data_IF_012378516891
#
_entry.id   IF_012378516891
#
_cell.length_a   1.000
_cell.length_b   1.000
_cell.length_c   1.000
_cell.angle_alpha   90.00
_cell.angle_beta   90.00
_cell.angle_gamma   90.00
#
_symmetry.space_group_name_H-M   'P 1'
#
loop_
_entity.id
_entity.type
_entity.pdbx_description
1 polymer ?
#
# COMPACT_ATOMS: atom_id res chain seq x y z
N UNK A 1 -3.73 -17.08 0.53
CA UNK A 1 -3.26 -16.62 -0.79
C UNK A 1 -5.09 -16.46 -1.54
N UNK A 2 -5.67 -14.87 -1.49
CA UNK A 2 -6.83 -14.60 -1.45
C UNK A 2 -6.71 -15.01 -2.77
N UNK A 3 -7.96 -16.10 -3.50
CA UNK A 3 -8.30 -16.13 -5.01
C UNK A 3 -8.78 -15.28 -5.43
N UNK A 4 -8.75 -14.64 -6.81
CA UNK A 4 -9.48 -13.63 -7.64
C UNK A 4 -8.45 -12.41 -8.67
N UNK A 5 -8.73 -11.70 -9.40
CA UNK A 5 -8.04 -11.12 -10.05
C UNK A 5 -7.54 -9.85 -9.58
N UNK A 6 -6.06 -9.87 -9.23
CA UNK A 6 -5.25 -8.64 -8.75
C UNK A 6 -4.85 -7.68 -9.35
N UNK A 7 -4.44 -6.77 -9.35
CA UNK A 7 -3.79 -5.96 -9.74
C UNK A 7 -2.95 -5.05 -8.75
N UNK A 8 -1.61 -4.73 -8.90
CA UNK A 8 -0.85 -4.47 -8.20
C UNK A 8 -0.08 -3.75 -8.84
N UNK A 9 0.28 -2.01 -7.95
CA UNK A 9 0.63 -1.17 -8.47
C UNK A 9 1.49 -0.27 -7.86
N UNK A 10 2.95 0.19 -7.86
CA UNK A 10 3.44 0.87 -6.94
C UNK A 10 3.36 1.83 -7.38
N UNK A 11 2.90 2.95 -6.52
CA UNK A 11 2.42 4.30 -6.71
C UNK A 11 3.21 5.21 -5.85
N UNK A 12 4.15 4.89 -4.76
CA UNK A 12 5.14 5.56 -4.34
C UNK A 12 6.49 4.94 -3.81
N UNK A 13 7.57 5.24 -3.68
CA UNK A 13 9.19 4.58 -3.74
C UNK A 13 9.93 5.44 -3.50
N UNK A 14 11.19 5.65 -2.53
CA UNK A 14 12.16 6.34 -2.74
C UNK A 14 13.00 5.42 -3.31
N UNK A 15 13.07 3.90 -3.83
CA UNK A 15 14.05 2.93 -4.36
C UNK A 15 14.99 2.62 -3.31
N UNK A 16 15.16 2.96 -1.67
CA UNK A 16 16.01 2.83 -0.96
C UNK A 16 15.31 2.33 0.35
N UNK A 17 14.56 3.00 1.33
CA UNK A 17 13.92 2.66 2.37
C UNK A 17 12.45 2.20 2.05
N UNK A 18 11.71 2.90 1.60
CA UNK A 18 10.13 2.40 1.56
C UNK A 18 9.79 1.89 -0.03
N UNK A 19 8.82 1.12 0.03
CA UNK A 19 7.79 1.15 -0.99
C UNK A 19 6.04 1.24 -0.39
N UNK A 20 5.31 1.94 -1.33
CA UNK A 20 3.88 1.60 -1.07
C UNK A 20 2.89 1.17 -2.23
N UNK A 21 2.20 0.45 -2.14
CA UNK A 21 1.76 -0.41 -2.97
C UNK A 21 0.26 -0.55 -3.07
N UNK A 22 -0.72 0.20 -4.33
CA UNK A 22 -2.03 -0.28 -4.54
C UNK A 22 -1.68 -1.78 -4.58
N UNK A 23 -2.91 -2.49 -4.55
CA UNK A 23 -3.86 -3.40 -4.33
C UNK A 23 -5.27 -3.78 -4.85
N UNK A 24 -5.66 -3.73 -6.07
CA UNK A 24 -7.05 -3.92 -6.55
C UNK A 24 -7.34 -5.36 -6.85
N UNK A 25 -7.90 -5.70 -5.87
CA UNK A 25 -8.89 -7.12 -5.60
C UNK A 25 -10.46 -7.19 -6.37
N UNK A 26 -10.81 -7.77 -7.07
CA UNK A 26 -11.89 -8.34 -7.15
C UNK A 26 -12.29 -9.46 -6.72
N UNK A 27 -13.19 -9.32 -5.61
CA UNK A 27 -13.53 -10.93 -4.72
C UNK A 27 -15.13 -11.08 -4.94
N UNK A 28 -15.74 -11.97 -4.69
CA UNK A 28 -17.09 -12.38 -4.86
C UNK A 28 -17.97 -11.02 -5.04
N UNK A 29 -17.78 -10.40 -6.34
CA UNK A 29 -18.62 -9.56 -7.08
C UNK A 29 -18.33 -7.80 -6.55
N UNK A 30 -17.39 -7.88 -5.51
CA UNK A 30 -17.14 -6.61 -4.85
C UNK A 30 -15.70 -6.19 -5.53
N UNK A 31 -15.35 -4.75 -5.72
CA UNK A 31 -13.64 -4.54 -5.56
C UNK A 31 -13.37 -3.75 -3.69
N UNK A 32 -11.96 -4.31 -4.04
CA UNK A 32 -11.39 -4.11 -2.64
C UNK A 32 -10.27 -2.95 -3.24
N UNK A 33 -9.93 -2.25 -2.51
CA UNK A 33 -8.47 -1.11 -2.61
C UNK A 33 -7.64 -1.34 -1.46
N UNK A 34 -6.31 -1.61 -1.43
CA UNK A 34 -6.00 -2.27 -0.27
C UNK A 34 -4.54 -1.39 -0.56
N UNK A 35 -3.95 -0.34 0.20
CA UNK A 35 -2.99 0.43 0.71
C UNK A 35 -1.78 -0.63 1.27
N UNK A 36 -0.54 -0.96 0.75
CA UNK A 36 0.35 -1.61 1.12
C UNK A 36 1.72 -0.82 1.80
N UNK A 37 2.23 -0.45 3.32
CA UNK A 37 3.49 0.09 3.12
C UNK A 37 4.62 -0.94 3.86
N UNK A 38 6.08 -1.00 2.57
CA UNK A 38 7.11 -1.67 3.01
C UNK A 38 7.99 -0.83 3.18
N UNK A 39 9.03 -1.25 4.18
CA UNK A 39 10.87 -0.48 5.04
C UNK A 39 11.42 -1.74 4.81
N UNK A 40 12.64 -1.26 4.73
CA UNK A 40 13.47 -2.32 4.91
C UNK A 40 13.78 -2.69 6.26
N UNK A 41 13.37 -1.36 7.56
CA UNK A 41 13.64 -1.86 8.51
C UNK A 41 11.98 -1.30 9.34
N UNK A 42 12.24 -2.45 10.35
CA UNK A 42 10.75 -2.24 11.34
C UNK A 42 11.01 -1.10 12.37
N UNK A 43 12.48 -0.80 12.81
CA UNK A 43 13.05 0.04 13.57
C UNK A 43 12.72 1.25 14.02
N UNK A 44 12.41 1.77 12.41
CA UNK A 44 11.98 2.92 12.26
C UNK A 44 10.19 3.18 11.83
N UNK A 45 9.76 3.10 13.19
CA UNK A 45 8.23 3.41 13.40
C UNK A 45 7.52 4.70 12.77
N UNK A 46 7.91 5.74 12.25
CA UNK A 46 7.67 6.72 11.86
C UNK A 46 8.46 7.37 10.89
N UNK A 47 9.10 6.62 9.79
CA UNK A 47 10.25 7.58 9.15
C UNK A 47 9.22 7.70 7.74
N UNK A 48 9.64 8.75 6.87
CA UNK A 48 9.30 9.83 5.92
C UNK A 48 8.09 8.56 5.10
N UNK A 49 8.33 7.30 4.65
CA UNK A 49 7.60 6.54 3.84
C UNK A 49 6.35 6.46 4.78
N UNK A 50 6.32 6.43 5.95
CA UNK A 50 5.32 6.31 6.81
C UNK A 50 3.79 7.56 6.91
N UNK A 51 5.03 8.48 7.09
CA UNK A 51 3.79 9.65 6.64
C UNK A 51 3.17 9.85 5.25
N UNK A 52 4.22 9.45 4.45
CA UNK A 52 3.58 9.25 2.99
C UNK A 52 2.39 8.30 3.28
N UNK A 53 2.55 7.17 3.77
CA UNK A 53 1.46 6.10 3.78
C UNK A 53 0.42 7.02 4.50
N UNK A 54 0.34 7.47 5.60
CA UNK A 54 -0.83 8.36 6.09
C UNK A 54 -1.31 9.21 4.82
N UNK A 55 -0.75 9.83 4.65
CA UNK A 55 -1.49 10.74 3.26
C UNK A 55 -2.34 10.39 2.42
N UNK A 56 -1.75 9.25 1.71
CA UNK A 56 -2.27 7.77 0.92
C UNK A 56 -3.73 7.70 1.42
N UNK A 57 -3.56 6.85 2.68
CA UNK A 57 -4.93 6.41 3.15
C UNK A 57 -6.24 7.40 3.16
N UNK A 58 -5.59 9.32 4.16
CA UNK A 58 -6.74 10.00 4.29
C UNK A 58 -7.34 10.27 2.96
N UNK A 59 -6.77 10.29 1.63
CA UNK A 59 -7.29 10.88 0.26
C UNK A 59 -7.83 9.83 -0.32
N UNK A 60 -7.84 8.27 0.51
CA UNK A 60 -8.65 7.13 -0.42
C UNK A 60 -10.07 7.52 0.49
N UNK A 61 -9.83 7.73 1.61
CA UNK A 61 -11.21 8.03 2.21
C UNK A 61 -11.76 6.23 3.49
N UNK A 62 -10.10 5.76 3.76
CA UNK A 62 -10.11 4.31 3.95
C UNK A 62 -10.25 4.94 5.84
#
# INVERSE_FOLDING_TARGET
LLPGHREIHVIDTDYEQYAILRLSLHWQGKDFHVLKYFTRSLEDEYGPGFWRFRELTADIGL
#
